data_IF_551355125071
#
_entry.id   IF_551355125071
#
_cell.length_a   1.000
_cell.length_b   1.000
_cell.length_c   1.000
_cell.angle_alpha   90.00
_cell.angle_beta   90.00
_cell.angle_gamma   90.00
#
_symmetry.space_group_name_H-M   'P 1'
#
loop_
_entity.id
_entity.type
_entity.pdbx_description
1 polymer ?
#
# COMPACT_ATOMS: atom_id res chain seq x y z
N UNK A 1 -3.50 6.28 -10.26
CA UNK A 1 -4.66 5.90 -10.18
C UNK A 1 -5.03 4.55 -9.18
N UNK A 2 -6.10 4.39 -8.31
CA UNK A 2 -6.11 3.01 -7.64
C UNK A 2 -7.34 2.22 -8.78
N UNK A 3 -6.22 1.02 -9.03
CA UNK A 3 -7.29 -0.49 -9.41
C UNK A 3 -8.72 -0.35 -9.23
N UNK A 4 -8.67 -0.70 -7.59
CA UNK A 4 -9.54 -0.98 -6.77
C UNK A 4 -10.58 0.37 -6.78
N UNK A 5 -10.64 1.66 -7.19
CA UNK A 5 -11.44 2.47 -7.23
C UNK A 5 -11.69 3.42 -6.57
N UNK A 6 -10.45 3.01 -4.91
CA UNK A 6 -10.75 4.38 -3.79
C UNK A 6 -10.76 5.90 -3.73
N UNK A 7 -11.12 6.45 -3.00
CA UNK A 7 -10.89 7.49 -3.21
C UNK A 7 -9.72 8.29 -2.35
N UNK A 8 -8.41 7.71 -2.98
CA UNK A 8 -7.43 7.70 -2.38
C UNK A 8 -5.94 8.33 -3.72
N UNK A 9 -5.37 9.13 -3.30
CA UNK A 9 -4.15 9.59 -3.93
C UNK A 9 -2.78 9.19 -3.62
N UNK A 10 -2.05 8.28 -4.52
CA UNK A 10 -1.69 7.67 -4.80
C UNK A 10 -0.09 8.39 -4.66
N UNK A 11 0.56 8.53 -3.98
CA UNK A 11 1.81 10.09 -4.11
C UNK A 11 3.18 8.67 -4.21
N UNK A 12 3.66 9.60 -4.79
CA UNK A 12 5.22 9.23 -5.12
C UNK A 12 6.39 9.16 -4.08
N UNK A 13 7.47 8.58 -4.24
CA UNK A 13 8.65 8.57 -2.70
C UNK A 13 8.97 10.07 -2.28
N UNK A 14 9.42 10.78 -3.26
CA UNK A 14 9.49 11.96 -2.69
C UNK A 14 8.39 13.03 -1.79
N UNK A 15 7.26 12.66 -2.56
CA UNK A 15 5.86 13.22 -2.10
C UNK A 15 5.58 12.69 -0.88
N UNK A 16 5.69 11.54 -0.79
CA UNK A 16 5.45 10.52 0.37
C UNK A 16 6.45 11.01 1.65
N UNK A 17 7.65 10.93 1.52
CA UNK A 17 8.72 11.48 2.74
C UNK A 17 8.42 12.89 2.68
N UNK A 18 7.87 14.17 1.63
CA UNK A 18 7.76 15.35 2.00
C UNK A 18 6.80 15.76 3.03
N UNK A 19 5.39 14.60 2.73
CA UNK A 19 4.25 15.01 3.30
C UNK A 19 4.61 13.94 4.54
N UNK A 20 5.35 13.06 5.17
CA UNK A 20 5.63 12.37 6.29
C UNK A 20 4.84 11.06 6.17
N UNK A 21 3.99 10.56 5.27
CA UNK A 21 3.80 9.32 4.98
C UNK A 21 4.55 7.92 5.00
N UNK A 22 5.84 8.13 5.04
CA UNK A 22 7.05 7.23 5.15
C UNK A 22 8.08 7.62 6.04
N UNK A 23 8.77 7.08 6.44
CA UNK A 23 9.85 7.31 7.62
C UNK A 23 10.20 5.66 8.19
N UNK A 24 11.93 5.38 7.69
CA UNK A 24 12.58 4.67 8.06
C UNK A 24 13.26 4.86 9.22
N UNK A 25 12.96 4.38 10.38
CA UNK A 25 14.00 5.05 11.55
C UNK A 25 14.97 2.85 12.43
N UNK A 26 15.89 3.52 13.07
CA UNK A 26 16.17 2.32 13.99
C UNK A 26 15.46 1.68 15.08
N UNK A 27 14.43 1.87 14.71
CA UNK A 27 13.21 1.24 15.46
C UNK A 27 12.09 0.45 14.59
N UNK A 28 12.45 0.86 13.04
CA UNK A 28 11.05 0.52 12.16
C UNK A 28 11.14 1.05 11.13
N UNK A 29 9.76 0.97 10.37
CA UNK A 29 9.06 1.46 9.13
C UNK A 29 8.00 2.13 9.45
N UNK A 30 7.55 2.97 9.05
CA UNK A 30 5.95 3.65 9.12
C UNK A 30 5.97 3.76 7.85
N UNK A 31 4.50 3.43 7.49
CA UNK A 31 4.24 3.59 6.30
C UNK A 31 2.83 4.16 7.00
N UNK A 32 1.91 5.10 6.44
CA UNK A 32 0.53 5.88 6.27
C UNK A 32 0.44 6.64 5.55
N UNK A 33 -1.00 7.70 6.32
CA UNK A 33 -1.74 8.28 4.87
C UNK A 33 -1.89 9.91 5.80
N UNK A 34 -2.42 10.80 4.99
CA UNK A 34 -2.60 12.13 5.57
C UNK A 34 -3.76 12.16 6.28
N UNK A 35 -3.15 12.35 7.74
CA UNK A 35 -4.46 12.61 8.91
C UNK A 35 -4.44 14.36 9.59
N UNK A 36 -4.03 15.15 8.35
CA UNK A 36 -3.31 16.53 8.87
C UNK A 36 -4.34 17.25 7.89
N UNK A 37 -5.14 17.08 7.18
CA UNK A 37 -5.53 18.41 6.35
C UNK A 37 -6.81 17.87 5.11
N UNK A 38 -7.56 18.70 4.64
CA UNK A 38 -8.26 18.54 3.89
C UNK A 38 -7.89 17.73 2.37
N UNK A 39 -9.17 17.21 1.95
CA UNK A 39 -9.14 15.74 1.07
C UNK A 39 -9.44 16.57 -0.13
N UNK A 40 -8.46 16.54 -0.91
CA UNK A 40 -8.27 17.29 -2.32
C UNK A 40 -9.12 16.34 -3.07
N UNK A 41 -9.69 17.13 -4.27
CA UNK A 41 -10.59 16.23 -5.34
C UNK A 41 -10.14 14.71 -5.85
N UNK A 42 -9.03 14.60 -6.03
CA UNK A 42 -8.18 12.85 -6.16
C UNK A 42 -7.87 12.25 -4.93
N UNK A 43 -8.83 12.62 -3.92
CA UNK A 43 -8.55 11.23 -2.76
C UNK A 43 -7.64 11.78 -1.72
N UNK A 44 -7.46 11.07 -0.45
CA UNK A 44 -6.48 11.33 0.32
C UNK A 44 -5.44 10.46 0.04
N UNK A 45 -4.35 11.15 0.55
CA UNK A 45 -2.81 10.91 0.04
C UNK A 45 -2.44 9.72 1.19
N UNK A 46 -1.90 8.80 0.64
CA UNK A 46 -1.83 7.51 0.29
C UNK A 46 -0.14 6.44 0.13
N UNK A 47 0.16 5.77 0.38
CA UNK A 47 0.82 5.08 -0.31
C UNK A 47 0.66 3.51 -0.89
N UNK A 48 0.93 2.69 -2.11
CA UNK A 48 1.07 1.80 -2.31
C UNK A 48 2.41 1.30 -3.01
N UNK A 49 2.97 0.22 -1.85
CA UNK A 49 4.31 -0.06 -2.10
C UNK A 49 4.39 -1.65 -3.29
N UNK A 50 4.94 -1.46 -3.92
CA UNK A 50 5.17 -2.80 -4.52
C UNK A 50 6.37 -3.18 -4.53
N UNK A 51 6.92 -4.41 -4.40
CA UNK A 51 8.13 -5.27 -4.61
C UNK A 51 8.84 -5.32 -6.06
N UNK A 52 10.11 -4.97 -5.89
CA UNK A 52 11.22 -5.39 -7.45
C UNK A 52 10.97 -6.28 -8.11
N UNK A 53 11.01 -7.77 -6.97
CA UNK A 53 11.31 -9.09 -6.94
C UNK A 53 9.83 -9.46 -7.08
N UNK A 54 9.66 -10.89 -7.70
CA UNK A 54 8.77 -11.32 -7.82
C UNK A 54 9.28 -13.11 -7.45
N UNK A 55 8.18 -13.36 -6.63
CA UNK A 55 8.28 -14.92 -5.92
C UNK A 55 7.29 -16.37 -7.00
N UNK A 56 7.48 -16.89 -7.30
CA UNK A 56 6.77 -18.30 -7.62
C UNK A 56 5.93 -19.11 -6.12
N UNK A 57 7.10 -19.13 -5.48
CA UNK A 57 7.04 -19.74 -3.98
C UNK A 57 7.87 -19.10 -3.08
N UNK A 58 7.39 -19.30 -1.63
CA UNK A 58 8.09 -18.65 -0.91
C UNK A 58 7.42 -19.62 0.21
N UNK A 59 8.11 -18.46 1.45
CA UNK A 59 7.77 -18.52 3.22
C UNK A 59 7.32 -17.14 3.27
N UNK A 60 6.28 -16.45 3.44
CA UNK A 60 6.64 -14.90 3.68
C UNK A 60 6.25 -15.24 5.07
N UNK A 61 6.73 -13.82 5.57
CA UNK A 61 6.70 -13.78 7.04
C UNK A 61 6.82 -12.02 7.64
N UNK A 62 5.37 -11.27 7.70
CA UNK A 62 5.19 -10.17 8.44
C UNK A 62 5.33 -10.20 9.78
N UNK A 63 6.19 -9.13 10.53
CA UNK A 63 5.95 -8.76 11.80
C UNK A 63 5.47 -7.17 11.66
N UNK A 64 4.47 -7.12 12.25
CA UNK A 64 3.55 -5.62 12.46
C UNK A 64 3.88 -5.06 13.85
N UNK A 65 4.11 -4.23 14.60
CA UNK A 65 4.01 -3.38 15.41
C UNK A 65 2.24 -2.77 15.71
N UNK A 66 2.05 -2.11 14.46
CA UNK A 66 0.90 -1.81 14.16
C UNK A 66 -0.02 -1.93 12.43
N UNK A 67 -1.06 -1.69 12.57
CA UNK A 67 -1.77 -1.72 11.30
C UNK A 67 -2.96 -0.59 11.32
N UNK A 68 -3.08 -0.24 9.72
CA UNK A 68 -4.38 0.85 9.49
C UNK A 68 -5.16 0.48 10.06
N UNK A 69 -6.49 1.49 11.08
CA UNK A 69 -7.73 1.09 11.01
C UNK A 69 -8.68 2.47 10.97
N UNK A 70 -9.95 2.17 10.52
CA UNK A 70 -10.94 3.36 10.61
C UNK A 70 -12.09 3.53 9.85
N UNK A 71 -12.77 3.95 9.74
CA UNK A 71 -14.06 3.80 8.69
C UNK A 71 -13.70 4.62 7.38
N UNK A 72 -13.73 4.09 6.54
CA UNK A 72 -13.43 4.28 5.03
C UNK A 72 -12.33 3.83 5.08
N UNK A 73 -11.43 3.55 5.57
CA UNK A 73 -9.91 2.56 5.92
C UNK A 73 -10.34 1.63 4.53
N UNK A 74 -9.65 1.49 3.97
CA UNK A 74 -9.03 -0.51 3.41
C UNK A 74 -8.19 -1.04 3.11
N UNK A 75 -6.92 -0.82 4.65
CA UNK A 75 -5.18 -1.00 4.59
C UNK A 75 -5.85 -2.76 4.11
N UNK A 76 -4.66 -3.14 2.93
CA UNK A 76 -4.50 -4.60 1.94
C UNK A 76 -2.34 -4.89 2.65
N UNK A 77 -1.97 -5.90 3.76
CA UNK A 77 -0.63 -6.79 2.72
C UNK A 77 -1.60 -7.78 1.73
N UNK A 78 -0.84 -7.41 0.57
CA UNK A 78 -1.20 -9.17 0.14
C UNK A 78 0.16 -8.90 -1.27
N UNK A 79 -0.70 -10.33 -1.81
CA UNK A 79 0.79 -10.78 -3.18
C UNK A 79 0.04 -10.97 -4.23
N UNK A 80 0.04 -10.16 -5.63
CA UNK A 80 -0.49 -11.03 -6.70
C UNK A 80 0.68 -10.93 -7.93
N UNK A 81 0.15 -11.55 -8.76
CA UNK A 81 0.68 -11.94 -10.27
C UNK A 81 0.26 -10.90 -10.87
N UNK A 82 1.36 -10.43 -11.93
CA UNK A 82 1.24 -9.75 -13.09
C UNK A 82 2.33 -10.36 -14.12
N UNK A 83 2.66 -10.08 -15.41
CA UNK A 83 3.20 -10.56 -16.51
C UNK A 83 2.13 -9.29 -17.66
N UNK A 84 3.69 -9.52 -18.52
CA UNK A 84 3.29 -8.79 -20.00
C UNK A 84 2.18 -9.05 -20.57
N UNK A 85 1.53 -10.54 -20.20
CA UNK A 85 0.32 -11.07 -20.91
C UNK A 85 -0.82 -11.11 -20.35
N UNK A 86 -0.62 -10.71 -18.94
CA UNK A 86 -1.47 -11.23 -17.68
C UNK A 86 -1.32 -10.59 -16.81
N UNK A 87 -2.52 -9.32 -16.95
CA UNK A 87 -2.62 -7.72 -16.31
C UNK A 87 -3.48 -8.81 -15.12
N UNK A 88 -2.77 -8.12 -13.44
CA UNK A 88 -3.79 -8.57 -12.49
C UNK A 88 -5.22 -8.21 -12.70
N UNK A 89 -6.55 -8.62 -12.21
CA UNK A 89 -6.45 -9.77 -11.21
C UNK A 89 -6.02 -11.42 -12.19
N UNK A 90 -5.29 -11.46 -13.75
CA UNK A 90 -5.73 -12.71 -14.06
C UNK A 90 -4.79 -13.69 -13.45
N UNK A 91 -3.82 -13.64 -13.15
CA UNK A 91 -2.93 -14.47 -11.98
C UNK A 91 -3.72 -14.82 -10.81
N UNK A 92 -4.69 -14.12 -9.75
CA UNK A 92 -5.06 -14.47 -8.52
C UNK A 92 -4.33 -13.55 -8.11
N UNK A 93 -4.77 -13.22 -6.90
CA UNK A 93 -4.22 -12.83 -5.63
C UNK A 93 -4.21 -13.36 -4.18
N UNK A 94 -3.44 -13.52 -3.48
CA UNK A 94 -3.53 -14.02 -1.79
C UNK A 94 -3.80 -12.55 -0.93
N UNK A 95 -4.87 -12.20 -0.32
CA UNK A 95 -5.12 -11.05 0.81
C UNK A 95 -4.36 -11.91 1.89
N UNK A 96 -2.93 -11.70 3.00
CA UNK A 96 -2.87 -12.18 3.86
C UNK A 96 -3.06 -10.84 4.93
N UNK A 97 -3.29 -9.80 4.48
CA UNK A 97 -4.34 -8.51 5.59
C UNK A 97 -4.80 -7.96 4.83
N UNK A 98 -6.23 -7.97 4.76
CA UNK A 98 -7.03 -6.97 4.42
C UNK A 98 -8.31 -7.22 4.96
N UNK A 99 -9.15 -5.37 4.98
CA UNK A 99 -10.39 -4.79 6.18
C UNK A 99 -10.38 -3.70 6.23
#
# INVERSE_FOLDING_TARGET
SDPSKGFVEYVNRSAAAEHGLVRATDEGVYIGVDTTGNVGEAGRRSVRIQSEAMYERGLFILALDHMPTGCGTWPAFWMYGEDADHVWPSWGEYDVIEG
#
